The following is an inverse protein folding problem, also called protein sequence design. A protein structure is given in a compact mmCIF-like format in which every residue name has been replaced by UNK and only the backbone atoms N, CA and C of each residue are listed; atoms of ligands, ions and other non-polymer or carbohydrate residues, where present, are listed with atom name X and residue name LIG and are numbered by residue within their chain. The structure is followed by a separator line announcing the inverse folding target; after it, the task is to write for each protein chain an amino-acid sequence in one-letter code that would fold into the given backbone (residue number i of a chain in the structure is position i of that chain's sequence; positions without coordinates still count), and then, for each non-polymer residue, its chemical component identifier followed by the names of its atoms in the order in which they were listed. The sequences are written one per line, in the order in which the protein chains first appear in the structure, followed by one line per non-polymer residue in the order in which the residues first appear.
data_IF_379054000832
#
_entry.id   IF_379054000832
#
_cell.length_a   1.000
_cell.length_b   1.000
_cell.length_c   1.000
_cell.angle_alpha   90.00
_cell.angle_beta   90.00
_cell.angle_gamma   90.00
#
_symmetry.space_group_name_H-M   'P 1'
#
loop_
_entity.id
_entity.type
_entity.pdbx_description
1 polymer ?
#
# COMPACT_ATOMS: atom_id res chain seq x y z
N UNK A 1 35.29 -9.89 -2.90
CA UNK A 1 36.10 -8.03 -3.13
C UNK A 1 36.80 -7.88 -4.57
N UNK A 2 35.92 -7.30 -5.54
CA UNK A 2 36.70 -6.87 -6.26
C UNK A 2 37.52 -5.48 -6.40
N UNK A 3 39.12 -5.96 -6.41
CA UNK A 3 39.97 -5.12 -6.32
C UNK A 3 40.63 -4.61 -8.14
N UNK A 4 40.26 -3.33 -7.91
CA UNK A 4 40.89 -2.54 -9.44
C UNK A 4 42.35 -2.03 -9.06
N UNK A 5 42.57 -1.81 -10.54
CA UNK A 5 44.44 -1.31 -10.24
C UNK A 5 43.62 0.18 -11.01
N UNK A 6 43.82 1.51 -10.07
CA UNK A 6 43.58 2.42 -10.60
C UNK A 6 44.68 3.59 -10.55
N UNK A 7 44.71 4.63 -11.65
CA UNK A 7 46.15 5.19 -12.06
C UNK A 7 45.57 6.88 -11.01
N UNK A 8 46.58 6.78 -10.17
CA UNK A 8 46.72 8.32 -9.43
C UNK A 8 46.53 9.48 -9.96
N UNK A 9 47.50 9.36 -11.47
CA UNK A 9 47.66 10.71 -12.23
C UNK A 9 46.25 10.71 -12.95
N UNK A 10 45.91 12.36 -13.04
CA UNK A 10 44.68 12.81 -13.36
C UNK A 10 44.70 12.82 -15.36
N UNK A 11 45.84 12.83 -15.46
CA UNK A 11 45.41 12.49 -17.02
C UNK A 11 45.96 11.10 -17.53
N UNK A 12 45.12 10.35 -18.29
CA UNK A 12 45.57 8.80 -18.84
C UNK A 12 46.23 8.75 -19.38
N UNK A 13 47.14 9.29 -19.57
CA UNK A 13 48.40 8.84 -20.22
C UNK A 13 49.52 8.36 -19.66
N UNK A 14 49.46 8.34 -18.43
CA UNK A 14 50.48 8.00 -17.92
C UNK A 14 50.19 6.46 -17.39
N UNK A 15 50.08 5.52 -18.05
CA UNK A 15 50.08 4.10 -17.44
C UNK A 15 51.10 3.43 -16.79
N UNK A 16 52.35 3.77 -16.64
CA UNK A 16 53.02 3.69 -15.75
C UNK A 16 52.57 2.81 -14.41
N UNK A 17 53.23 1.46 -14.17
CA UNK A 17 53.31 0.45 -12.75
C UNK A 17 53.16 1.35 -11.35
N UNK A 18 53.94 2.43 -11.48
CA UNK A 18 54.33 2.72 -10.67
C UNK A 18 52.92 4.04 -10.08
N UNK A 19 52.44 4.13 -11.03
CA UNK A 19 50.60 5.17 -10.77
C UNK A 19 49.47 4.33 -10.40
N UNK A 20 49.82 3.04 -10.04
CA UNK A 20 48.39 2.28 -9.89
C UNK A 20 48.76 1.94 -8.51
N UNK A 21 47.63 2.07 -8.43
CA UNK A 21 47.48 1.56 -6.91
C UNK A 21 46.36 0.70 -6.75
N UNK A 22 45.92 -0.20 -6.30
CA UNK A 22 44.91 -1.09 -5.27
C UNK A 22 44.24 -0.81 -4.57
N UNK A 23 43.24 -0.64 -5.28
CA UNK A 23 41.72 0.55 -4.52
C UNK A 23 40.37 -0.71 -4.71
N UNK A 24 39.71 -0.37 -3.67
CA UNK A 24 38.52 -1.31 -3.67
C UNK A 24 37.44 -0.32 -4.46
N UNK A 25 35.79 -1.28 -5.31
CA UNK A 25 34.99 -0.35 -6.00
C UNK A 25 34.76 0.71 -5.62
N UNK A 26 34.83 0.67 -4.15
CA UNK A 26 34.08 1.41 -3.16
C UNK A 26 35.17 3.38 -3.24
N UNK A 27 35.79 2.90 -3.25
CA UNK A 27 37.27 3.84 -3.39
C UNK A 27 37.38 4.44 -4.56
N UNK A 28 37.07 3.51 -5.40
CA UNK A 28 37.17 4.16 -7.17
C UNK A 28 35.66 4.54 -7.25
N UNK A 29 34.60 4.48 -6.97
CA UNK A 29 33.87 5.19 -7.15
C UNK A 29 33.88 6.54 -6.41
N UNK A 30 33.97 6.70 -5.13
CA UNK A 30 34.14 8.05 -4.38
C UNK A 30 35.55 9.13 -4.85
N UNK A 31 36.52 8.42 -5.82
CA UNK A 31 37.20 9.20 -6.02
C UNK A 31 36.57 9.64 -7.39
N UNK A 32 35.88 9.25 -8.14
CA UNK A 32 34.76 9.56 -9.38
C UNK A 32 34.62 11.35 -8.74
N UNK A 33 33.35 10.60 -7.71
CA UNK A 33 32.52 11.55 -7.19
C UNK A 33 33.03 13.14 -6.83
N UNK A 34 34.40 13.04 -6.04
CA UNK A 34 34.86 14.27 -5.64
C UNK A 34 35.51 14.79 -6.43
N UNK A 35 36.33 13.67 -7.31
CA UNK A 35 37.01 14.48 -8.72
C UNK A 35 36.09 15.09 -9.88
N UNK A 36 34.59 14.55 -9.43
CA UNK A 36 33.62 15.45 -10.29
C UNK A 36 33.49 15.12 -12.14
N UNK A 37 33.62 13.94 -11.90
CA UNK A 37 34.17 13.31 -13.36
C UNK A 37 32.60 12.43 -13.89
N UNK A 38 32.31 12.37 -12.95
CA UNK A 38 30.40 12.16 -13.18
C UNK A 38 29.42 13.12 -13.07
N UNK A 39 28.96 13.62 -14.20
CA UNK A 39 27.48 14.02 -14.38
C UNK A 39 26.63 13.46 -13.92
N UNK A 40 25.81 13.65 -12.95
CA UNK A 40 24.83 12.80 -12.62
C UNK A 40 23.52 12.93 -13.68
N UNK A 41 23.04 11.42 -14.15
CA UNK A 41 21.74 12.18 -15.51
C UNK A 41 20.65 13.01 -14.73
N UNK A 42 20.84 13.09 -13.63
CA UNK A 42 19.37 14.06 -13.32
C UNK A 42 19.92 15.56 -12.73
N UNK A 43 21.46 15.97 -13.80
CA UNK A 43 21.91 17.06 -12.72
C UNK A 43 21.27 18.33 -13.48
N UNK A 44 20.70 18.07 -14.56
CA UNK A 44 19.30 18.81 -15.56
C UNK A 44 18.15 19.06 -14.12
N UNK A 45 18.14 18.26 -13.60
CA UNK A 45 16.62 18.19 -12.58
C UNK A 45 16.82 18.91 -11.04
N UNK A 46 15.92 20.19 -11.00
CA UNK A 46 16.37 20.93 -9.38
C UNK A 46 15.44 19.97 -8.56
N UNK A 47 16.51 19.17 -8.21
CA UNK A 47 16.29 18.87 -6.59
C UNK A 47 15.33 19.60 -5.78
N UNK A 48 15.94 20.44 -5.78
CA UNK A 48 15.36 21.65 -4.23
C UNK A 48 13.74 22.51 -5.04
N UNK A 49 13.76 22.12 -6.08
CA UNK A 49 12.29 22.94 -6.36
C UNK A 49 11.23 21.29 -6.36
N UNK A 50 11.81 20.25 -6.57
CA UNK A 50 11.18 19.00 -6.08
C UNK A 50 10.56 18.84 -5.05
N UNK A 51 11.83 19.05 -4.26
CA UNK A 51 11.76 18.98 -2.78
C UNK A 51 10.64 19.75 -1.98
N UNK A 52 10.65 20.78 -2.43
CA UNK A 52 9.26 22.26 -2.21
C UNK A 52 8.13 22.01 -2.71
N UNK A 53 7.77 21.72 -3.77
CA UNK A 53 7.17 20.89 -4.19
C UNK A 53 6.22 19.73 -3.45
N UNK A 54 7.30 18.50 -3.17
CA UNK A 54 6.98 17.70 -2.17
C UNK A 54 6.24 18.10 -1.22
N UNK A 55 6.96 19.19 -0.24
CA UNK A 55 6.58 19.86 0.67
C UNK A 55 5.36 20.38 0.88
N UNK A 56 5.14 20.76 -0.13
CA UNK A 56 3.79 21.73 -0.18
C UNK A 56 2.52 20.44 -0.19
N UNK A 57 2.50 19.85 -1.03
CA UNK A 57 2.20 18.23 -1.04
C UNK A 57 1.68 17.69 0.39
N UNK A 58 2.64 17.37 0.89
CA UNK A 58 2.88 17.48 2.32
C UNK A 58 1.92 17.57 3.28
N UNK A 59 1.75 19.25 3.11
CA UNK A 59 1.09 20.18 3.73
C UNK A 59 -0.52 20.62 3.28
N UNK A 60 -0.60 19.36 3.05
CA UNK A 60 -2.36 19.18 2.75
C UNK A 60 -3.37 19.02 3.95
N UNK A 61 -4.18 20.08 4.00
CA UNK A 61 -4.87 20.09 4.93
C UNK A 61 -5.98 18.96 5.27
N UNK A 62 -6.49 18.55 6.08
CA UNK A 62 -7.49 17.33 6.65
C UNK A 62 -8.46 17.72 7.99
N UNK A 63 -9.32 17.42 7.21
CA UNK A 63 -10.81 17.74 8.41
C UNK A 63 -11.14 16.13 8.65
N UNK A 64 -10.80 15.78 9.96
CA UNK A 64 -11.64 14.61 10.60
C UNK A 64 -13.18 14.95 11.29
N UNK A 65 -13.61 14.18 10.74
CA UNK A 65 -15.20 14.14 11.01
C UNK A 65 -15.69 12.83 11.86
N UNK A 66 -17.04 13.07 12.55
CA UNK A 66 -17.80 12.01 13.58
C UNK A 66 -18.43 10.94 12.56
N UNK A 67 -18.92 10.22 12.79
CA UNK A 67 -19.68 8.74 12.03
C UNK A 67 -21.04 9.35 11.26
N UNK A 68 -21.31 10.79 12.06
CA UNK A 68 -22.82 11.53 12.00
C UNK A 68 -22.15 12.23 11.04
N UNK A 69 -21.81 13.02 10.53
CA UNK A 69 -20.63 13.70 9.08
C UNK A 69 -20.78 14.87 10.03
N UNK A 70 -20.57 15.41 11.57
CA UNK A 70 -20.59 16.11 11.94
C UNK A 70 -18.98 16.54 11.77
N UNK A 71 -18.36 17.62 11.41
CA UNK A 71 -16.97 18.20 11.38
C UNK A 71 -16.46 18.32 13.35
N UNK A 72 -15.27 17.59 13.43
CA UNK A 72 -15.01 17.27 14.18
C UNK A 72 -13.51 18.60 14.71
N UNK A 73 -12.42 18.36 14.08
CA UNK A 73 -11.34 19.39 14.01
C UNK A 73 -10.41 19.29 12.88
N UNK A 74 -10.21 20.58 12.49
CA UNK A 74 -9.34 20.07 11.14
C UNK A 74 -7.71 20.48 11.07
N UNK A 75 -6.65 19.90 10.88
CA UNK A 75 -5.48 20.07 11.21
C UNK A 75 -4.48 20.45 9.59
N UNK A 76 -3.79 20.79 9.81
CA UNK A 76 -2.78 21.69 8.17
C UNK A 76 -2.24 20.67 7.70
N UNK A 77 -1.81 19.38 8.19
CA UNK A 77 -1.22 18.14 7.52
C UNK A 77 -1.68 16.84 7.95
N UNK A 78 -1.61 15.71 7.49
CA UNK A 78 -1.64 14.32 7.87
C UNK A 78 -0.74 14.11 9.10
N UNK A 79 0.57 14.29 9.04
CA UNK A 79 1.45 14.14 10.08
C UNK A 79 0.84 14.72 11.50
N UNK A 80 0.31 16.07 11.57
CA UNK A 80 -0.09 16.89 12.50
C UNK A 80 -1.59 15.93 12.91
N UNK A 81 -2.20 15.31 12.63
CA UNK A 81 -3.52 14.61 12.26
C UNK A 81 -2.77 13.31 13.34
N UNK A 82 -2.02 12.74 12.35
CA UNK A 82 -1.81 11.23 13.22
C UNK A 82 -0.95 11.46 14.66
N UNK A 83 -0.48 12.40 14.94
CA UNK A 83 0.73 13.13 15.80
C UNK A 83 -0.82 13.08 17.34
N UNK A 84 -1.27 13.92 16.68
CA UNK A 84 -2.61 14.52 18.02
C UNK A 84 -3.26 13.59 17.98
N UNK A 85 -4.18 12.77 16.81
CA UNK A 85 -5.19 11.23 17.35
C UNK A 85 -4.52 10.38 17.58
N UNK A 86 -2.91 9.74 17.91
CA UNK A 86 -2.35 8.34 18.00
C UNK A 86 -2.55 7.42 16.65
N UNK A 87 -3.55 8.07 15.30
CA UNK A 87 -3.62 7.19 14.12
C UNK A 87 -2.47 7.38 13.43
N UNK A 88 -1.72 5.64 12.71
CA UNK A 88 -1.15 6.19 11.72
C UNK A 88 -1.28 6.89 10.70
N UNK A 89 0.07 7.71 10.19
CA UNK A 89 -0.42 8.39 8.50
C UNK A 89 -0.90 7.59 7.74
N UNK A 90 -0.29 6.53 7.64
CA UNK A 90 -1.07 5.27 6.64
C UNK A 90 -2.01 5.20 6.55
N UNK A 91 -3.01 5.00 7.47
CA UNK A 91 -4.08 4.76 7.77
C UNK A 91 -5.43 5.61 7.42
N UNK A 92 -4.65 7.00 8.11
CA UNK A 92 -5.66 8.38 7.68
C UNK A 92 -5.27 8.68 5.95
N UNK A 93 -3.86 8.29 5.31
CA UNK A 93 -3.84 8.64 4.08
C UNK A 93 -4.68 7.50 3.32
N UNK A 94 -5.20 6.54 3.84
CA UNK A 94 -5.91 5.53 3.09
C UNK A 94 -7.37 5.45 3.24
N UNK A 95 -8.00 6.33 4.33
CA UNK A 95 -9.19 6.95 4.11
C UNK A 95 -9.59 7.73 3.06
N UNK A 96 -8.31 9.02 3.01
CA UNK A 96 -8.43 9.69 1.75
C UNK A 96 -7.85 9.24 0.60
N UNK A 97 -7.56 8.55 0.33
CA UNK A 97 -7.80 7.86 -0.97
C UNK A 97 -8.71 7.33 -1.02
N UNK A 98 -9.67 6.60 -0.21
CA UNK A 98 -10.62 5.79 -0.61
C UNK A 98 -10.57 4.22 -0.03
N UNK A 99 -9.40 3.97 0.28
CA UNK A 99 -9.15 2.27 0.10
C UNK A 99 -9.58 1.93 1.27
N UNK A 100 -9.75 2.92 2.60
CA UNK A 100 -10.59 2.95 3.77
C UNK A 100 -11.40 3.38 4.15
N UNK A 101 -12.77 2.95 4.90
CA UNK A 101 -13.68 4.01 5.20
C UNK A 101 -13.22 5.09 6.32
N UNK A 102 -12.71 4.80 7.36
CA UNK A 102 -11.83 4.99 8.86
C UNK A 102 -11.33 4.63 8.79
N UNK A 103 -10.55 5.81 9.96
CA UNK A 103 -9.45 5.78 10.40
C UNK A 103 -9.00 6.00 11.86
N UNK A 104 -9.47 4.72 13.07
CA UNK A 104 -9.20 5.08 14.31
C UNK A 104 -10.98 5.65 14.86
N UNK A 105 -12.02 5.01 13.74
CA UNK A 105 -13.47 5.34 14.44
C UNK A 105 -14.14 6.49 13.41
N UNK A 106 -13.31 7.67 13.21
CA UNK A 106 -13.59 8.42 12.08
C UNK A 106 -13.41 8.66 10.61
N UNK A 107 -13.77 9.28 9.87
CA UNK A 107 -14.14 9.64 8.72
C UNK A 107 -12.98 10.88 7.69
N UNK A 108 -12.29 10.89 7.33
CA UNK A 108 -11.29 11.69 6.83
C UNK A 108 -11.29 12.10 5.47
N UNK A 109 -11.73 13.65 5.21
CA UNK A 109 -11.68 14.38 3.98
C UNK A 109 -10.12 15.41 3.79
N UNK A 110 -9.79 15.92 2.72
CA UNK A 110 -8.94 16.73 2.01
C UNK A 110 -9.29 18.02 2.39
N UNK A 111 -8.72 18.83 2.76
CA UNK A 111 -9.10 20.00 2.77
C UNK A 111 -9.82 20.48 4.25
N UNK A 112 -10.16 22.30 4.39
CA UNK A 112 -10.71 22.62 5.70
C UNK A 112 -12.36 23.41 5.85
N UNK A 113 -12.58 21.95 6.17
CA UNK A 113 -14.84 22.20 5.89
C UNK A 113 -14.95 21.71 7.21
N UNK A 114 -15.38 22.90 7.83
CA UNK A 114 -16.77 23.11 8.78
C UNK A 114 -17.56 22.18 8.27
N UNK A 115 -18.44 22.31 7.31
CA UNK A 115 -19.86 21.81 6.66
C UNK A 115 -19.88 20.31 6.92
N UNK A 116 -21.30 19.98 7.69
CA UNK A 116 -21.68 18.90 7.83
C UNK A 116 -21.63 17.96 6.00
N UNK A 117 -21.22 16.67 6.52
CA UNK A 117 -21.27 16.12 5.40
C UNK A 117 -22.35 14.83 6.28
N UNK A 118 -22.63 14.48 4.33
CA UNK A 118 -23.87 13.02 4.15
C UNK A 118 -23.25 11.58 4.39
N UNK A 119 -23.25 11.13 5.34
CA UNK A 119 -22.59 9.81 5.29
C UNK A 119 -23.45 8.88 5.81
N UNK A 120 -25.10 9.10 5.51
CA UNK A 120 -26.15 8.26 5.07
C UNK A 120 -25.83 7.35 3.28
N UNK A 121 -25.83 5.63 3.70
CA UNK A 121 -25.47 5.00 2.79
C UNK A 121 -23.90 4.62 2.66
N UNK A 122 -23.41 5.79 3.15
CA UNK A 122 -21.36 5.81 2.74
C UNK A 122 -21.03 4.08 3.32
N UNK A 123 -21.45 3.68 4.50
CA UNK A 123 -21.07 2.45 4.87
C UNK A 123 -21.63 1.47 4.31
N UNK A 124 -23.09 1.52 3.70
CA UNK A 124 -23.38 0.21 2.95
C UNK A 124 -22.84 0.06 1.47
N UNK A 125 -22.72 1.37 1.02
CA UNK A 125 -22.24 1.17 -0.66
C UNK A 125 -20.92 0.75 -0.64
N UNK A 126 -20.10 0.91 0.89
CA UNK A 126 -18.54 0.18 0.42
C UNK A 126 -18.25 -0.96 1.17
N UNK A 127 -19.13 -1.79 1.44
CA UNK A 127 -19.39 -3.42 2.33
C UNK A 127 -19.74 -4.15 0.89
N UNK A 128 -20.77 -3.25 0.05
CA UNK A 128 -21.02 -4.13 -0.89
C UNK A 128 -20.01 -3.87 -2.09
N UNK A 129 -19.04 -2.64 -2.42
CA UNK A 129 -18.41 -3.13 -3.09
C UNK A 129 -17.03 -3.78 -2.88
N UNK A 130 -16.57 -3.67 -1.44
CA UNK A 130 -15.41 -4.18 -1.08
C UNK A 130 -15.50 -5.67 -1.12
N UNK A 131 -16.80 -6.31 -1.25
CA UNK A 131 -17.08 -7.60 -1.10
C UNK A 131 -17.09 -7.59 -2.69
N UNK A 132 -17.76 -6.97 -3.48
CA UNK A 132 -17.49 -7.50 -4.82
C UNK A 132 -15.87 -7.48 -5.61
N UNK A 133 -15.30 -6.56 -5.29
CA UNK A 133 -13.94 -6.17 -5.43
C UNK A 133 -13.19 -7.45 -4.79
N UNK A 134 -13.23 -7.89 -3.91
CA UNK A 134 -11.97 -8.90 -2.89
C UNK A 134 -12.64 -9.92 -2.09
N UNK A 135 -13.96 -10.62 -2.23
CA UNK A 135 -14.88 -11.29 -1.84
C UNK A 135 -14.53 -12.84 -2.63
N UNK A 136 -13.79 -13.73 -2.33
CA UNK A 136 -13.40 -14.73 -3.22
C UNK A 136 -14.52 -15.36 -3.61
N UNK A 137 -15.10 -15.32 -4.30
CA UNK A 137 -16.56 -16.03 -5.22
C UNK A 137 -16.33 -17.47 -4.95
N UNK A 138 -16.96 -18.24 -4.84
CA UNK A 138 -16.94 -20.01 -4.29
C UNK A 138 -18.14 -20.53 -5.14
N UNK A 139 -17.58 -21.78 -5.67
CA UNK A 139 -19.14 -22.92 -6.30
C UNK A 139 -19.22 -24.27 -5.46
N UNK A 140 -20.48 -24.29 -4.82
CA UNK A 140 -20.87 -25.72 -4.13
C UNK A 140 -21.11 -26.58 -5.65
N UNK A 141 -20.63 -27.72 -5.46
CA UNK A 141 -20.45 -28.85 -6.45
C UNK A 141 -20.69 -30.09 -5.43
N UNK A 142 -21.82 -31.06 -5.96
CA UNK A 142 -22.52 -32.04 -5.48
C UNK A 142 -21.32 -33.40 -5.84
N UNK A 143 -21.42 -34.25 -5.13
CA UNK A 143 -20.57 -35.53 -5.28
C UNK A 143 -20.15 -36.25 -6.81
N UNK A 144 -20.89 -35.83 -7.62
CA UNK A 144 -20.78 -36.05 -8.58
C UNK A 144 -20.04 -34.91 -9.62
N UNK A 145 -19.83 -34.21 -9.11
CA UNK A 145 -19.20 -32.61 -9.73
C UNK A 145 -19.61 -31.81 -10.50
N UNK A 146 -21.06 -32.19 -10.44
CA UNK A 146 -21.89 -30.55 -11.06
C UNK A 146 -22.05 -29.56 -9.49
N UNK A 147 -22.03 -28.79 -10.52
CA UNK A 147 -21.74 -27.38 -9.71
C UNK A 147 -23.58 -27.12 -9.62
N UNK A 148 -23.82 -27.08 -8.33
CA UNK A 148 -24.91 -26.58 -7.80
C UNK A 148 -25.19 -24.99 -7.69
N UNK A 149 -24.67 -24.43 -7.04
CA UNK A 149 -24.40 -23.01 -6.61
C UNK A 149 -23.18 -22.01 -6.67
N UNK A 150 -23.51 -20.88 -7.38
CA UNK A 150 -22.27 -19.84 -7.17
C UNK A 150 -22.24 -18.76 -6.01
N UNK A 151 -21.45 -18.41 -5.08
CA UNK A 151 -21.59 -17.42 -3.99
C UNK A 151 -21.22 -16.33 -4.26
N UNK A 152 -21.44 -15.77 -3.83
CA UNK A 152 -20.20 -14.45 -4.08
C UNK A 152 -18.98 -14.15 -3.20
N UNK A 153 -19.48 -14.54 -1.76
CA UNK A 153 -18.88 -15.18 -0.78
C UNK A 153 -18.90 -16.79 0.04
N UNK A 154 -17.83 -16.94 0.57
CA UNK A 154 -17.85 -17.89 1.93
C UNK A 154 -18.93 -17.30 2.57
N UNK A 155 -18.76 -16.44 3.06
CA UNK A 155 -20.00 -15.79 4.38
C UNK A 155 -21.56 -16.02 3.95
N UNK A 156 -21.61 -16.22 2.55
CA UNK A 156 -23.34 -16.05 2.16
C UNK A 156 -23.50 -17.28 1.60
N UNK A 157 -22.47 -18.47 1.39
CA UNK A 157 -22.53 -19.76 0.91
C UNK A 157 -23.02 -20.49 2.78
N UNK A 158 -22.18 -19.74 3.38
CA UNK A 158 -22.26 -19.90 5.12
C UNK A 158 -23.11 -20.01 5.61
N UNK A 159 -24.39 -18.80 5.19
CA UNK A 159 -25.38 -18.63 5.50
C UNK A 159 -26.95 -19.22 4.82
N UNK A 160 -26.75 -19.43 3.54
CA UNK A 160 -27.70 -19.91 2.66
C UNK A 160 -27.82 -21.39 3.19
N UNK A 161 -26.92 -22.37 3.37
CA UNK A 161 -26.55 -23.59 3.73
C UNK A 161 -26.59 -23.97 5.57
N UNK A 162 -27.10 -22.64 6.02
CA UNK A 162 -26.64 -22.65 7.46
C UNK A 162 -25.11 -23.52 8.17
N UNK A 163 -24.08 -23.31 7.70
CA UNK A 163 -22.88 -24.21 7.94
C UNK A 163 -22.17 -22.86 7.95
N UNK A 164 -21.18 -22.90 9.12
CA UNK A 164 -20.31 -22.48 9.81
C UNK A 164 -19.65 -21.88 8.55
N UNK A 165 -19.03 -21.13 8.42
CA UNK A 165 -17.78 -20.09 7.66
C UNK A 165 -16.37 -21.09 8.15
N UNK A 166 -16.37 -21.39 9.33
CA UNK A 166 -15.18 -22.27 9.11
C UNK A 166 -15.11 -23.31 8.54
N UNK A 167 -16.21 -23.99 8.43
CA UNK A 167 -15.68 -25.61 7.59
C UNK A 167 -15.93 -25.42 6.54
N UNK A 168 -16.52 -24.32 5.89
CA UNK A 168 -16.49 -24.04 4.33
C UNK A 168 -14.67 -23.68 3.86
N UNK A 169 -13.87 -22.87 4.96
CA UNK A 169 -13.09 -22.23 4.36
C UNK A 169 -11.65 -23.14 4.54
N UNK A 170 -11.96 -23.88 5.86
CA UNK A 170 -11.10 -25.26 5.90
C UNK A 170 -11.35 -26.23 4.81
N UNK A 171 -12.82 -26.49 4.10
CA UNK A 171 -12.89 -27.24 2.71
C UNK A 171 -12.22 -26.44 1.76
N UNK A 172 -11.89 -25.67 1.75
CA UNK A 172 -11.01 -25.32 0.46
C UNK A 172 -9.71 -24.94 0.84
N UNK A 173 -9.30 -24.59 2.04
CA UNK A 173 -7.36 -24.63 2.28
C UNK A 173 -7.04 -25.68 2.60
N UNK A 174 -8.00 -27.24 2.81
CA UNK A 174 -6.99 -28.00 3.23
C UNK A 174 -7.17 -29.26 2.31
N UNK A 175 -6.44 -29.64 1.93
CA UNK A 175 -6.18 -30.60 0.92
C UNK A 175 -7.01 -32.48 1.45
N UNK A 176 -7.04 -32.74 2.27
CA UNK A 176 -7.50 -33.69 2.82
C UNK A 176 -9.48 -33.40 3.26
N UNK A 177 -10.15 -32.72 3.55
CA UNK A 177 -11.09 -32.56 3.74
C UNK A 177 -11.33 -31.44 3.21
N UNK A 178 -11.76 -31.77 1.79
CA UNK A 178 -12.97 -31.02 0.53
C UNK A 178 -14.17 -30.58 0.67
N UNK A 179 -14.91 -31.34 1.65
CA UNK A 179 -16.26 -31.22 2.03
C UNK A 179 -16.72 -30.41 3.34
N UNK A 180 -18.15 -29.73 3.27
CA UNK A 180 -18.55 -28.96 3.95
C UNK A 180 -19.79 -29.09 3.74
N UNK A 181 -20.48 -29.70 5.15
CA UNK A 181 -22.33 -30.08 4.96
C UNK A 181 -22.40 -31.17 4.02
N UNK A 182 -21.92 -31.92 3.60
CA UNK A 182 -21.92 -32.67 2.82
C UNK A 182 -21.52 -32.61 1.25
N UNK A 183 -21.72 -31.30 0.85
CA UNK A 183 -21.12 -30.50 -0.45
C UNK A 183 -20.04 -30.76 -0.35
N UNK A 184 -18.53 -30.53 -1.92
CA UNK A 184 -17.55 -29.78 -2.38
C UNK A 184 -17.66 -28.67 -2.28
N UNK A 185 -16.65 -27.82 -1.96
CA UNK A 185 -16.51 -26.18 -2.14
C UNK A 185 -15.20 -25.93 -3.07
N UNK A 186 -14.98 -24.90 -4.34
CA UNK A 186 -13.92 -25.00 -5.04
C UNK A 186 -14.08 -23.42 -4.85
N UNK A 187 -12.75 -22.45 -5.15
CA UNK A 187 -12.90 -21.57 -5.69
C UNK A 187 -13.02 -21.58 -6.94
N UNK A 188 -13.74 -19.97 -7.57
CA UNK A 188 -13.90 -19.82 -8.52
C UNK A 188 -12.76 -19.04 -9.39
#
# INVERSE_FOLDING_TARGET
MVTLFLCQLILGRFSHYKNLVLVTSTEKQKRIYTRKRTVSCFSWLDMKAIAQKNLERKKQKVTQYYKTGKSKRSFPSIKEAAEYTGISRSNISAVLKGAQQTAGGFVWRKGNSKRKINLEGYFDQWKVGYKEKRGIKIKQVSKNGKTIKVFPSITDAARADSITFASIWRALKKPGQKQAGGSFWHKR
#
